data_IF_435243737447
#
_entry.id   IF_435243737447
#
_cell.length_a   1.000
_cell.length_b   1.000
_cell.length_c   1.000
_cell.angle_alpha   90.00
_cell.angle_beta   90.00
_cell.angle_gamma   90.00
#
_symmetry.space_group_name_H-M   'P 1'
#
loop_
_entity.id
_entity.type
_entity.pdbx_description
1 polymer ?
#
# COMPACT_ATOMS: atom_id res chain seq x y z
N UNK A 1 5.98 29.17 -39.92
CA UNK A 1 5.46 28.16 -38.56
C UNK A 1 4.19 27.62 -39.02
N UNK A 2 4.04 26.80 -39.40
CA UNK A 2 2.84 25.61 -39.55
C UNK A 2 1.92 26.06 -39.01
N UNK A 3 0.32 26.31 -39.33
CA UNK A 3 -0.64 26.89 -38.63
C UNK A 3 -1.15 25.54 -38.82
N UNK A 4 -1.00 24.44 -37.86
CA UNK A 4 -1.31 23.39 -37.91
C UNK A 4 -2.61 23.46 -36.95
N UNK A 5 -3.81 22.96 -37.54
CA UNK A 5 -5.37 22.80 -36.57
C UNK A 5 -4.66 21.95 -35.44
N UNK A 6 -5.20 21.81 -34.22
CA UNK A 6 -4.94 20.74 -33.28
C UNK A 6 -5.97 19.84 -33.71
N UNK A 7 -5.12 18.73 -33.62
CA UNK A 7 -6.00 16.93 -33.77
C UNK A 7 -7.34 17.05 -33.71
N UNK A 8 -8.41 16.39 -34.54
CA UNK A 8 -9.99 16.32 -34.42
C UNK A 8 -10.05 15.52 -33.06
N UNK A 9 -9.07 14.56 -32.85
CA UNK A 9 -9.24 13.55 -31.60
C UNK A 9 -9.46 14.23 -30.24
N UNK A 10 -8.01 15.13 -30.25
CA UNK A 10 -8.34 16.15 -28.76
C UNK A 10 -9.25 16.91 -28.43
N UNK A 11 -9.82 17.69 -29.46
CA UNK A 11 -10.85 18.88 -29.29
C UNK A 11 -12.17 17.58 -28.66
N UNK A 12 -12.69 16.36 -29.26
CA UNK A 12 -13.41 15.55 -28.58
C UNK A 12 -13.32 15.47 -27.32
N UNK A 13 -11.41 15.68 -26.74
CA UNK A 13 -11.15 15.37 -25.44
C UNK A 13 -11.62 16.44 -24.62
N UNK A 14 -11.63 17.53 -24.74
CA UNK A 14 -12.18 18.67 -24.05
C UNK A 14 -13.54 18.79 -22.88
N UNK A 15 -14.43 17.91 -23.20
CA UNK A 15 -15.35 17.26 -22.18
C UNK A 15 -15.07 16.71 -21.32
N UNK A 16 -13.77 15.41 -21.38
CA UNK A 16 -13.68 15.05 -20.16
C UNK A 16 -12.71 15.46 -19.19
N UNK A 17 -12.16 16.94 -19.86
CA UNK A 17 -11.40 17.39 -18.67
C UNK A 17 -12.21 18.27 -18.04
N UNK A 18 -13.31 18.80 -17.91
CA UNK A 18 -14.30 19.78 -17.02
C UNK A 18 -14.72 18.27 -16.43
N UNK A 19 -15.69 16.97 -16.99
CA UNK A 19 -16.26 16.26 -16.17
C UNK A 19 -15.41 15.61 -15.76
N UNK A 20 -13.92 14.96 -15.52
CA UNK A 20 -13.30 14.52 -14.27
C UNK A 20 -12.86 15.10 -13.45
N UNK A 21 -12.64 16.71 -13.36
CA UNK A 21 -12.66 17.50 -12.74
C UNK A 21 -13.52 18.05 -11.60
N UNK A 22 -14.75 18.02 -12.03
CA UNK A 22 -15.89 18.52 -11.67
C UNK A 22 -16.08 16.94 -10.64
N UNK A 23 -15.93 15.99 -11.18
CA UNK A 23 -16.39 14.49 -10.15
C UNK A 23 -15.30 14.45 -8.86
N UNK A 24 -14.21 14.47 -9.43
CA UNK A 24 -12.97 14.53 -8.05
C UNK A 24 -12.88 15.85 -7.74
N UNK A 25 -13.26 17.05 -8.06
CA UNK A 25 -13.77 18.33 -6.91
C UNK A 25 -12.03 19.34 -7.36
N UNK A 26 -12.42 20.18 -6.47
CA UNK A 26 -11.27 21.28 -6.42
C UNK A 26 -10.20 21.03 -6.91
N UNK A 27 -9.48 19.95 -5.90
CA UNK A 27 -8.34 19.46 -6.04
C UNK A 27 -8.07 18.40 -7.41
N UNK A 28 -8.66 18.56 -7.63
CA UNK A 28 -8.40 17.65 -9.09
C UNK A 28 -8.14 18.42 -10.29
N UNK A 29 -6.52 18.96 -10.72
CA UNK A 29 -6.63 19.26 -12.15
C UNK A 29 -6.51 18.43 -13.10
N UNK A 30 -7.30 18.89 -14.12
CA UNK A 30 -7.38 17.87 -15.61
C UNK A 30 -6.70 18.84 -16.37
N UNK A 31 -5.67 18.55 -17.31
CA UNK A 31 -5.18 19.16 -18.30
C UNK A 31 -5.14 18.30 -19.28
N UNK A 32 -5.23 19.02 -20.65
CA UNK A 32 -5.08 18.72 -22.43
C UNK A 32 -4.45 19.53 -23.13
N UNK A 33 -3.47 18.14 -23.45
CA UNK A 33 -1.96 18.57 -24.07
C UNK A 33 -2.48 18.36 -25.55
N UNK A 34 -2.10 19.21 -26.13
CA UNK A 34 -1.38 18.67 -27.31
C UNK A 34 0.37 18.61 -27.94
N UNK A 35 0.65 17.83 -28.13
CA UNK A 35 2.69 17.72 -28.25
C UNK A 35 2.88 17.71 -29.18
N UNK A 36 2.22 18.45 -30.15
CA UNK A 36 3.01 19.07 -31.60
C UNK A 36 3.11 20.51 -31.75
N UNK A 37 2.41 21.35 -30.70
CA UNK A 37 2.66 22.51 -30.27
C UNK A 37 3.56 22.16 -28.70
N UNK A 38 4.59 22.20 -28.02
CA UNK A 38 5.23 21.92 -26.99
C UNK A 38 5.38 23.48 -26.50
N UNK A 39 5.30 24.57 -27.27
CA UNK A 39 5.38 25.91 -26.53
C UNK A 39 4.25 26.10 -26.13
N UNK A 40 2.97 25.72 -26.41
CA UNK A 40 1.63 26.16 -26.01
C UNK A 40 0.69 25.04 -25.93
N UNK A 41 1.20 24.08 -25.23
CA UNK A 41 0.87 22.63 -25.04
C UNK A 41 -0.49 22.28 -24.89
N UNK A 42 -0.75 23.66 -23.63
CA UNK A 42 -2.15 23.15 -22.99
C UNK A 42 -3.19 23.85 -23.66
N UNK A 43 -4.43 23.18 -24.03
CA UNK A 43 -5.44 23.30 -24.94
C UNK A 43 -6.65 23.63 -24.39
N UNK A 44 -6.50 22.54 -23.22
CA UNK A 44 -8.08 22.66 -22.37
C UNK A 44 -7.38 22.11 -20.96
N UNK A 45 -7.75 23.21 -19.70
CA UNK A 45 -7.28 22.99 -18.48
C UNK A 45 -8.91 23.07 -17.37
N UNK A 46 -8.53 22.38 -16.49
CA UNK A 46 -9.60 22.68 -15.20
C UNK A 46 -8.94 22.32 -14.27
N UNK A 47 -9.45 23.27 -13.11
CA UNK A 47 -8.90 23.43 -11.50
C UNK A 47 -7.32 23.98 -11.88
N UNK A 48 -6.77 24.85 -12.82
CA UNK A 48 -5.77 25.04 -13.20
C UNK A 48 -4.72 25.98 -12.25
N UNK A 49 -5.50 25.78 -11.09
CA UNK A 49 -5.06 26.73 -9.56
C UNK A 49 -4.28 25.90 -8.96
N UNK A 50 -3.97 24.63 -9.24
CA UNK A 50 -3.26 23.38 -8.55
C UNK A 50 -1.86 23.62 -8.84
N UNK A 51 -1.48 23.77 -10.09
CA UNK A 51 0.11 24.19 -10.78
C UNK A 51 0.22 25.26 -11.15
N UNK A 52 -0.62 26.10 -11.11
CA UNK A 52 -0.36 27.76 -11.44
C UNK A 52 -0.52 27.80 -13.18
N UNK A 53 -1.00 26.51 -13.51
CA UNK A 53 -1.23 26.70 -15.56
C UNK A 53 -2.17 27.14 -15.48
N UNK A 54 -2.29 27.63 -17.24
CA UNK A 54 -3.59 27.84 -18.05
C UNK A 54 -3.48 27.44 -19.60
N UNK A 55 -4.21 27.25 -19.98
CA UNK A 55 -4.40 27.44 -21.33
C UNK A 55 -3.26 28.24 -22.23
N UNK A 56 -3.01 27.28 -22.82
CA UNK A 56 -1.59 27.81 -23.47
C UNK A 56 0.12 28.11 -22.98
N UNK A 57 0.16 27.70 -22.12
CA UNK A 57 1.02 27.25 -21.04
C UNK A 57 1.93 25.98 -21.83
N UNK A 58 3.13 25.97 -21.50
CA UNK A 58 4.01 25.17 -22.47
C UNK A 58 4.02 24.40 -21.43
N UNK A 59 4.17 22.94 -22.20
CA UNK A 59 4.65 21.63 -21.86
C UNK A 59 5.91 21.82 -20.65
N UNK A 60 5.72 20.65 -19.63
CA UNK A 60 6.50 20.71 -18.51
C UNK A 60 7.84 19.82 -19.32
N UNK A 61 9.29 20.10 -18.47
CA UNK A 61 10.44 19.40 -18.69
C UNK A 61 10.28 17.12 -18.57
N UNK A 62 9.57 17.30 -18.09
CA UNK A 62 9.08 16.31 -17.48
C UNK A 62 8.54 15.61 -18.87
N UNK A 63 7.34 16.39 -19.32
CA UNK A 63 6.56 16.17 -20.52
C UNK A 63 7.27 15.89 -22.16
N UNK A 64 8.47 16.71 -21.84
CA UNK A 64 9.39 16.98 -23.33
C UNK A 64 10.15 15.60 -23.38
N UNK A 65 10.63 15.39 -21.84
CA UNK A 65 11.52 13.97 -21.85
C UNK A 65 10.83 12.54 -22.14
N UNK A 66 9.20 13.14 -21.37
CA UNK A 66 8.66 11.67 -22.12
C UNK A 66 7.94 11.04 -23.42
N UNK A 67 8.07 12.13 -24.52
CA UNK A 67 8.21 12.28 -25.42
C UNK A 67 9.54 11.65 -25.90
N UNK A 68 10.36 12.52 -26.01
CA UNK A 68 11.55 12.38 -26.30
C UNK A 68 12.31 11.02 -25.79
N UNK A 69 12.40 10.26 -24.57
CA UNK A 69 12.26 9.25 -24.72
C UNK A 69 11.71 7.69 -25.12
N UNK A 70 10.34 8.15 -25.78
CA UNK A 70 9.00 7.19 -25.74
C UNK A 70 8.91 6.59 -24.84
N UNK A 71 8.40 7.32 -23.62
CA UNK A 71 7.66 6.72 -22.55
C UNK A 71 6.55 6.27 -23.03
N UNK A 72 5.36 7.16 -23.95
CA UNK A 72 4.38 7.39 -24.39
C UNK A 72 4.23 5.54 -24.61
N UNK A 73 5.20 4.74 -24.85
CA UNK A 73 4.18 3.07 -25.26
C UNK A 73 3.37 2.85 -23.94
N UNK A 74 3.43 3.60 -23.05
CA UNK A 74 2.44 3.00 -22.04
C UNK A 74 2.25 4.41 -21.31
N UNK A 75 0.95 4.01 -21.01
CA UNK A 75 0.32 5.35 -19.83
C UNK A 75 1.28 5.43 -18.21
N UNK A 76 1.56 6.82 -17.99
CA UNK A 76 1.80 6.58 -16.41
C UNK A 76 0.73 7.19 -15.87
N UNK A 77 0.82 6.02 -14.70
CA UNK A 77 -0.37 5.93 -13.69
C UNK A 77 0.13 5.88 -12.13
N UNK A 78 -0.73 6.94 -11.79
CA UNK A 78 0.03 6.76 -10.12
C UNK A 78 0.91 7.39 -9.65
N UNK A 79 1.69 8.28 -10.45
CA UNK A 79 3.42 8.34 -10.08
C UNK A 79 2.95 10.15 -9.12
N UNK A 80 4.01 10.07 -8.37
CA UNK A 80 3.94 11.53 -7.24
C UNK A 80 4.82 12.11 -7.87
N UNK A 81 4.17 13.66 -7.88
CA UNK A 81 4.65 14.65 -8.64
C UNK A 81 4.73 16.15 -7.45
N UNK A 82 5.62 16.93 -7.50
CA UNK A 82 5.22 18.11 -6.93
C UNK A 82 5.10 19.62 -7.38
N UNK A 83 4.25 20.23 -6.54
CA UNK A 83 4.62 21.77 -7.87
C UNK A 83 4.94 22.84 -7.02
N UNK A 84 5.58 23.98 -7.46
CA UNK A 84 6.26 24.84 -7.47
C UNK A 84 5.93 25.21 -5.66
N UNK A 85 4.97 25.28 -5.45
CA UNK A 85 4.53 25.68 -3.82
C UNK A 85 4.73 24.27 -2.63
N UNK A 86 5.26 23.45 -3.43
CA UNK A 86 5.10 22.39 -2.53
C UNK A 86 4.60 21.38 -2.48
N UNK A 87 3.20 21.25 -2.97
CA UNK A 87 2.19 20.52 -2.48
C UNK A 87 2.53 19.09 -3.49
N UNK A 88 1.87 17.73 -2.58
CA UNK A 88 1.99 16.99 -3.19
C UNK A 88 0.90 16.09 -3.88
N UNK A 89 1.30 16.00 -5.17
CA UNK A 89 0.36 15.73 -6.16
C UNK A 89 -0.06 13.89 -6.70
N UNK A 90 -0.71 13.80 -6.87
CA UNK A 90 -0.94 11.60 -7.56
C UNK A 90 -1.33 11.85 -8.94
N UNK A 91 -0.44 12.25 -9.52
CA UNK A 91 -0.70 12.25 -11.35
C UNK A 91 -0.50 11.16 -12.04
N UNK A 92 -1.56 10.95 -13.16
CA UNK A 92 -1.45 10.16 -14.23
C UNK A 92 -1.68 11.42 -15.27
N UNK A 93 -0.66 10.88 -16.62
CA UNK A 93 -0.30 10.70 -18.20
C UNK A 93 -1.21 10.01 -18.63
N UNK A 94 -2.38 10.22 -19.66
CA UNK A 94 -3.15 9.32 -20.34
C UNK A 94 -2.56 9.70 -22.03
N UNK A 95 -1.60 9.42 -22.47
CA UNK A 95 -1.03 9.41 -24.09
C UNK A 95 -2.13 9.17 -24.94
N UNK A 96 -2.28 9.77 -25.92
CA UNK A 96 -3.86 9.51 -27.02
C UNK A 96 -3.22 9.84 -28.33
N UNK A 97 -3.56 8.48 -29.08
CA UNK A 97 -3.20 8.04 -30.05
C UNK A 97 -4.13 8.16 -31.14
N UNK A 98 -3.57 8.28 -32.46
CA UNK A 98 -4.61 8.27 -33.35
C UNK A 98 -4.50 6.93 -34.43
N UNK A 99 -5.34 6.68 -35.16
CA UNK A 99 -5.52 5.74 -36.32
C UNK A 99 -4.73 4.92 -36.67
N UNK A 100 -3.33 6.08 -37.06
CA UNK A 100 -1.80 5.65 -37.07
C UNK A 100 -0.76 4.64 -35.99
N UNK A 101 -1.48 5.04 -34.47
CA UNK A 101 -0.58 4.84 -33.18
C UNK A 101 0.39 5.84 -33.01
N UNK A 102 0.06 7.01 -33.82
CA UNK A 102 0.63 7.90 -33.54
C UNK A 102 0.59 8.40 -32.31
N UNK A 103 1.16 9.13 -31.25
CA UNK A 103 1.00 10.11 -30.38
C UNK A 103 0.92 11.41 -30.86
N UNK A 104 -0.43 11.82 -30.79
CA UNK A 104 -0.65 13.32 -30.57
C UNK A 104 -1.51 14.07 -29.81
N UNK A 105 -1.46 13.24 -28.25
CA UNK A 105 -1.27 14.69 -27.54
C UNK A 105 -1.66 13.52 -25.97
N UNK A 106 -1.53 14.39 -24.86
CA UNK A 106 -1.82 13.52 -23.73
C UNK A 106 -3.26 14.41 -22.73
N UNK A 107 -3.80 13.41 -21.94
CA UNK A 107 -4.66 13.93 -20.59
C UNK A 107 -3.97 13.95 -19.44
N UNK A 108 -3.25 14.85 -18.98
CA UNK A 108 -2.86 15.00 -17.34
C UNK A 108 -3.92 14.77 -16.14
N UNK A 109 -3.62 14.19 -14.97
CA UNK A 109 -5.09 14.37 -14.36
C UNK A 109 -4.26 14.11 -12.88
N UNK A 110 -4.35 15.05 -12.29
CA UNK A 110 -3.50 15.64 -10.50
C UNK A 110 -4.26 16.28 -9.95
N UNK A 111 -3.95 15.28 -8.71
CA UNK A 111 -4.75 15.21 -7.84
C UNK A 111 -3.86 15.94 -6.96
N UNK A 112 -4.43 16.96 -5.91
CA UNK A 112 -3.07 17.25 -4.65
C UNK A 112 -3.72 16.14 -3.76
N UNK A 113 -3.21 15.79 -3.35
CA UNK A 113 -3.06 14.84 -1.83
C UNK A 113 -2.51 15.21 -0.78
N UNK A 114 -2.08 16.50 -0.42
CA UNK A 114 -1.30 17.21 0.58
C UNK A 114 -2.35 17.07 1.47
N UNK A 115 -3.31 17.56 1.67
CA UNK A 115 -4.25 17.25 3.26
C UNK A 115 -4.63 15.44 3.62
N UNK A 116 -4.24 14.78 2.55
CA UNK A 116 -4.54 13.16 2.89
C UNK A 116 -3.05 12.77 3.22
N UNK A 117 -1.72 13.28 2.98
CA UNK A 117 -0.91 12.72 3.82
C UNK A 117 -0.64 13.53 4.80
N UNK A 118 -0.83 14.45 5.31
CA UNK A 118 -1.07 14.68 6.26
C UNK A 118 -1.94 14.10 7.68
N UNK A 119 -3.30 13.86 6.99
CA UNK A 119 -3.99 13.07 7.38
C UNK A 119 -3.70 11.66 7.59
N UNK A 120 -3.13 11.11 7.03
CA UNK A 120 -2.39 9.34 6.68
C UNK A 120 -1.31 9.79 8.49
N UNK A 121 -0.39 10.99 8.16
CA UNK A 121 0.55 11.22 9.63
C UNK A 121 -0.12 11.51 10.49
N UNK A 122 -1.13 11.82 11.19
CA UNK A 122 -1.65 11.90 11.90
C UNK A 122 -2.22 10.65 12.39
N UNK A 123 -2.92 10.04 11.68
CA UNK A 123 -3.71 8.65 11.65
C UNK A 123 -2.57 7.80 12.44
N UNK A 124 -1.54 7.65 11.34
CA UNK A 124 -0.44 7.11 12.10
C UNK A 124 0.36 6.89 13.52
N UNK A 125 0.23 8.30 13.72
CA UNK A 125 0.92 8.56 14.83
C UNK A 125 -0.64 8.45 15.84
N UNK A 126 -1.75 8.45 16.06
CA UNK A 126 -2.80 8.14 16.66
C UNK A 126 -2.43 6.78 17.05
N UNK A 127 -2.29 5.88 16.08
CA UNK A 127 -2.92 4.66 16.08
C UNK A 127 -1.49 3.24 16.00
N UNK A 128 -0.60 4.04 16.10
CA UNK A 128 0.87 3.72 16.32
C UNK A 128 0.80 2.62 17.66
N UNK A 129 0.92 1.74 18.13
CA UNK A 129 1.60 1.14 19.18
C UNK A 129 2.81 0.30 18.91
N UNK A 130 3.39 0.85 20.62
CA UNK A 130 5.17 0.21 20.65
C UNK A 130 4.98 -0.64 21.89
N UNK A 131 5.78 -1.48 21.91
CA UNK A 131 5.74 -2.27 23.00
C UNK A 131 6.85 -1.05 24.20
N UNK A 132 7.12 -1.78 25.57
CA UNK A 132 8.23 -1.00 26.45
C UNK A 132 9.35 -0.82 25.71
N UNK A 133 10.08 -1.10 24.73
CA UNK A 133 11.54 -0.93 23.98
C UNK A 133 11.20 -0.25 23.12
N UNK A 134 9.92 0.34 22.32
CA UNK A 134 9.91 1.28 21.02
C UNK A 134 9.87 0.56 19.66
N UNK A 135 9.66 -0.99 20.24
CA UNK A 135 8.74 -1.68 18.49
C UNK A 135 8.06 -1.65 18.52
N UNK A 136 7.79 -1.76 17.17
CA UNK A 136 5.99 -2.30 16.84
C UNK A 136 5.36 -3.38 17.77
N UNK A 137 4.45 -3.07 18.38
CA UNK A 137 3.74 -3.79 18.94
C UNK A 137 2.76 -5.15 18.32
N UNK A 138 3.44 -5.81 17.49
CA UNK A 138 2.71 -7.12 17.24
C UNK A 138 1.41 -8.04 18.30
N UNK A 139 2.11 -7.61 19.34
CA UNK A 139 1.57 -8.26 20.27
C UNK A 139 -0.37 -8.52 20.72
N UNK A 140 -0.85 -9.69 20.40
CA UNK A 140 -2.16 -9.44 20.45
C UNK A 140 -2.22 -10.19 21.74
N UNK A 141 -2.97 -9.28 22.55
CA UNK A 141 -2.74 -9.90 24.13
C UNK A 141 -4.36 -10.55 24.08
N UNK A 142 -4.69 -11.63 24.80
CA UNK A 142 -5.25 -12.74 24.44
C UNK A 142 -6.56 -12.04 25.86
N UNK A 143 -7.72 -12.05 25.56
CA UNK A 143 -8.58 -11.25 26.88
C UNK A 143 -9.44 -12.75 27.04
N UNK A 144 -9.39 -13.56 27.87
CA UNK A 144 -10.08 -14.74 28.47
C UNK A 144 -11.24 -14.46 29.39
N UNK A 145 -12.27 -15.37 29.79
CA UNK A 145 -13.22 -14.76 30.99
C UNK A 145 -12.29 -15.99 32.11
N UNK A 146 -11.44 -16.47 31.67
CA UNK A 146 -10.83 -17.51 32.93
C UNK A 146 -9.46 -17.76 32.56
N UNK A 147 -8.97 -18.35 33.16
CA UNK A 147 -7.50 -18.57 32.93
C UNK A 147 -7.21 -20.05 31.94
N UNK A 148 -8.38 -20.88 31.78
CA UNK A 148 -7.87 -21.75 30.64
C UNK A 148 -8.91 -21.74 29.12
N UNK A 149 -9.65 -20.49 29.39
CA UNK A 149 -9.69 -19.95 27.84
C UNK A 149 -8.37 -19.47 27.62
N UNK A 150 -7.90 -18.57 28.18
CA UNK A 150 -6.25 -17.89 27.77
C UNK A 150 -5.17 -18.95 27.26
N UNK A 151 -5.51 -20.24 28.21
CA UNK A 151 -4.53 -20.83 27.72
C UNK A 151 -4.95 -22.14 26.11
N UNK A 152 -6.64 -22.11 26.08
CA UNK A 152 -6.96 -22.82 24.78
C UNK A 152 -6.42 -21.79 23.76
N UNK A 153 -6.97 -20.16 23.94
CA UNK A 153 -6.30 -19.45 22.46
C UNK A 153 -4.91 -19.15 22.65
N UNK A 154 -4.29 -19.25 23.96
CA UNK A 154 -2.45 -19.35 23.16
C UNK A 154 -2.00 -20.41 22.63
N UNK A 155 -2.55 -21.72 22.76
CA UNK A 155 -2.58 -23.02 22.45
C UNK A 155 -2.53 -22.85 20.56
N UNK A 156 -4.28 -22.55 20.58
CA UNK A 156 -4.86 -22.73 19.29
C UNK A 156 -4.09 -21.62 18.38
N UNK A 157 -3.42 -20.51 18.74
CA UNK A 157 -3.09 -19.56 17.88
C UNK A 157 -1.49 -20.30 17.61
N UNK A 158 -0.84 -20.64 18.51
CA UNK A 158 0.43 -21.19 17.88
C UNK A 158 0.48 -22.87 16.93
N UNK A 159 -0.59 -22.97 16.95
CA UNK A 159 -0.66 -24.09 16.06
C UNK A 159 -1.13 -23.83 14.63
N UNK A 160 -2.17 -22.95 14.51
CA UNK A 160 -2.79 -22.53 13.12
C UNK A 160 -1.29 -21.76 12.72
N UNK A 161 -0.59 -20.72 13.74
CA UNK A 161 0.70 -20.09 12.87
C UNK A 161 1.93 -20.96 12.65
N UNK A 162 1.61 -22.75 12.97
CA UNK A 162 2.68 -23.79 12.05
C UNK A 162 1.74 -24.18 10.75
N UNK A 163 0.58 -24.21 10.66
CA UNK A 163 -0.10 -24.25 9.96
C UNK A 163 -0.60 -25.77 9.32
N UNK A 164 -0.10 -26.96 9.94
CA UNK A 164 -0.15 -27.99 9.66
C UNK A 164 -0.61 -29.11 11.17
N UNK A 165 -1.35 -29.71 10.49
CA UNK A 165 -1.99 -30.73 11.41
C UNK A 165 -1.27 -31.77 12.21
N UNK A 166 -1.37 -31.53 13.30
CA UNK A 166 -0.57 -32.62 14.47
C UNK A 166 -0.25 -33.95 14.35
N UNK A 167 -1.41 -34.64 13.83
CA UNK A 167 -1.12 -35.65 13.04
C UNK A 167 -0.16 -35.72 11.84
N UNK A 168 0.72 -35.21 11.36
CA UNK A 168 1.52 -34.71 10.87
C UNK A 168 2.69 -34.48 11.04
N UNK A 169 3.04 -34.08 12.49
CA UNK A 169 4.01 -33.01 12.88
C UNK A 169 4.91 -34.05 13.26
N UNK A 170 6.67 -33.74 13.06
CA UNK A 170 7.38 -34.93 13.34
C UNK A 170 7.89 -34.32 14.69
N UNK A 171 8.95 -34.78 15.48
CA UNK A 171 9.72 -34.90 16.57
C UNK A 171 9.89 -33.26 16.62
N UNK A 172 10.54 -32.63 15.51
CA UNK A 172 11.07 -31.26 15.79
C UNK A 172 10.36 -30.06 15.96
N UNK A 173 9.63 -30.49 14.87
CA UNK A 173 8.02 -29.66 14.97
C UNK A 173 6.88 -30.07 16.17
N UNK A 174 6.99 -30.59 16.74
CA UNK A 174 6.36 -30.55 18.43
C UNK A 174 7.18 -29.94 19.52
N UNK A 175 8.54 -30.16 19.35
CA UNK A 175 9.75 -29.63 19.81
C UNK A 175 9.56 -28.18 20.07
N UNK A 176 9.49 -27.55 18.64
CA UNK A 176 9.46 -26.11 18.31
C UNK A 176 8.16 -25.93 19.42
N UNK A 177 6.81 -26.07 18.84
CA UNK A 177 5.64 -25.48 19.39
C UNK A 177 5.52 -25.74 20.83
N UNK A 178 6.26 -26.79 21.95
CA UNK A 178 6.68 -26.51 23.21
C UNK A 178 7.38 -25.03 23.83
N UNK A 179 8.43 -25.11 22.87
CA UNK A 179 9.26 -23.85 22.37
C UNK A 179 8.86 -22.29 22.80
N UNK A 180 7.69 -22.34 21.64
CA UNK A 180 7.18 -21.35 21.65
C UNK A 180 6.02 -20.70 22.69
N UNK A 181 5.38 -22.15 22.78
CA UNK A 181 4.90 -22.21 24.38
C UNK A 181 5.24 -21.60 25.97
N UNK A 182 6.97 -22.56 26.13
CA UNK A 182 7.02 -22.10 26.87
C UNK A 182 7.75 -20.27 27.20
N UNK A 183 8.22 -19.52 25.75
CA UNK A 183 8.50 -18.48 25.70
C UNK A 183 7.52 -17.53 25.75
N UNK A 184 5.95 -18.01 25.43
CA UNK A 184 5.10 -17.29 25.95
C UNK A 184 4.32 -17.28 27.27
N UNK A 185 4.99 -18.40 27.69
CA UNK A 185 4.77 -18.30 29.51
C UNK A 185 3.51 -19.29 29.70
N UNK A 186 3.33 -20.28 28.53
CA UNK A 186 1.86 -20.94 28.80
C UNK A 186 2.27 -21.69 30.10
N UNK A 187 3.10 -22.43 30.02
CA UNK A 187 3.47 -23.24 31.77
C UNK A 187 3.77 -23.06 32.96
N UNK A 188 3.09 -21.63 32.72
CA UNK A 188 2.73 -21.34 34.08
C UNK A 188 1.79 -21.34 34.59
N UNK A 189 0.57 -21.74 33.37
CA UNK A 189 -0.38 -21.68 33.77
C UNK A 189 -1.20 -23.64 34.16
N UNK A 190 -1.38 -23.86 35.70
CA UNK A 190 -1.90 -24.89 36.21
C UNK A 190 -2.68 -25.60 35.35
N UNK A 191 -2.11 -27.09 35.05
CA UNK A 191 -2.93 -27.63 33.94
C UNK A 191 -2.41 -27.81 32.49
N UNK A 192 -1.53 -26.77 32.29
CA UNK A 192 -0.90 -26.09 31.14
C UNK A 192 -0.49 -27.49 29.84
N UNK A 193 0.67 -28.17 30.88
CA UNK A 193 0.93 -29.50 30.76
C UNK A 193 0.28 -30.63 30.68
N UNK A 194 -0.89 -30.92 30.90
CA UNK A 194 -1.97 -31.84 30.68
C UNK A 194 -2.67 -31.86 29.13
N UNK A 195 -3.38 -30.15 28.76
CA UNK A 195 -3.64 -30.11 27.74
C UNK A 195 -2.86 -29.67 26.97
N UNK A 196 -1.53 -29.40 26.76
CA UNK A 196 -0.32 -29.37 25.83
C UNK A 196 -0.21 -30.69 25.38
N UNK A 197 0.14 -31.73 26.41
CA UNK A 197 -0.09 -33.34 25.80
C UNK A 197 -1.39 -33.42 25.08
N UNK A 198 -2.30 -33.51 25.82
CA UNK A 198 -3.78 -33.76 24.81
C UNK A 198 -3.66 -33.46 23.35
N UNK A 199 -4.10 -32.21 23.17
CA UNK A 199 -3.52 -31.21 21.90
C UNK A 199 -2.27 -31.84 21.01
N UNK A 200 -0.94 -32.03 21.53
CA UNK A 200 0.09 -32.31 20.86
C UNK A 200 -0.04 -34.05 20.47
N UNK A 201 -1.03 -34.63 20.95
CA UNK A 201 -1.17 -36.16 21.09
C UNK A 201 0.08 -36.97 21.16
N UNK A 202 0.77 -36.58 22.79
CA UNK A 202 1.88 -36.88 23.18
C UNK A 202 1.68 -37.48 24.94
N UNK A 203 2.56 -38.24 25.58
CA UNK A 203 2.35 -38.17 26.85
C UNK A 203 2.93 -37.07 27.50
N UNK A 204 2.21 -36.63 28.96
CA UNK A 204 2.91 -35.95 30.25
C UNK A 204 4.58 -35.59 30.12
N UNK A 205 4.74 -37.08 30.19
CA UNK A 205 6.48 -37.39 30.08
C UNK A 205 7.00 -36.97 28.71
N UNK A 206 6.68 -37.18 27.81
CA UNK A 206 7.33 -36.44 26.57
C UNK A 206 7.50 -34.98 26.76
N UNK A 207 6.14 -34.42 26.94
CA UNK A 207 6.47 -32.63 27.00
C UNK A 207 7.91 -32.02 28.15
N UNK A 208 7.73 -32.95 29.38
CA UNK A 208 8.46 -32.40 30.18
C UNK A 208 9.87 -32.85 29.53
N UNK A 209 10.06 -34.05 28.72
CA UNK A 209 10.95 -33.79 28.14
C UNK A 209 12.07 -33.13 26.99
N UNK A 210 10.37 -32.48 26.03
CA UNK A 210 11.00 -31.20 25.31
C UNK A 210 11.26 -30.50 26.50
N UNK A 211 10.62 -30.03 27.56
CA UNK A 211 10.89 -28.92 27.92
C UNK A 211 12.29 -28.52 28.53
N UNK A 212 12.94 -29.91 28.83
CA UNK A 212 14.09 -30.32 29.68
C UNK A 212 14.88 -30.13 28.56
N UNK A 213 14.86 -30.47 27.21
CA UNK A 213 15.27 -30.62 26.19
C UNK A 213 15.97 -29.06 25.63
N UNK A 214 14.75 -28.58 25.42
CA UNK A 214 15.08 -26.93 24.84
C UNK A 214 15.38 -26.15 25.81
N UNK A 215 15.23 -26.04 27.48
CA UNK A 215 16.05 -25.90 28.86
C UNK A 215 17.31 -25.76 29.18
N UNK A 216 17.69 -26.87 28.65
CA UNK A 216 19.21 -27.78 28.92
C UNK A 216 20.24 -26.61 27.90
N UNK A 217 19.83 -25.98 26.85
CA UNK A 217 20.51 -25.75 25.49
C UNK A 217 20.35 -24.13 25.42
N UNK A 218 19.83 -23.02 27.17
CA UNK A 218 19.84 -21.97 27.17
C UNK A 218 21.11 -21.65 27.66
#
# INVERSE_FOLDING_TARGET
>A
MSNEKVHPLLLNMIPLVDGISRTLGSNCEVVLHDIKNPQHSVIAISNGHVTGRKVGSPMTERGLMAIRNKEYEKNLIKYKNVTNDGRTLKSSTLFIKDQSDEVVGCLCINLDISEFVVAKKVITELTETIDEFGKYKETQETYGTNINDILYSVVGKVLEGIGKPVAYMNKEEKVEIVKILDEKGTFLIKGSVEYVAEVLCVSRYTIYNYLDEIRTYK
#
